data_IF_397684091065
#
_entry.id   IF_397684091065
#
_cell.length_a   1.000
_cell.length_b   1.000
_cell.length_c   1.000
_cell.angle_alpha   90.00
_cell.angle_beta   90.00
_cell.angle_gamma   90.00
#
_symmetry.space_group_name_H-M   'P 1'
#
loop_
_entity.id
_entity.type
_entity.pdbx_description
1 polymer ?
#
# COMPACT_ATOMS: atom_id res chain seq x y z
N UNK A 1 -54.51 23.31 -8.99
CA UNK A 1 -53.44 23.37 -8.02
C UNK A 1 -52.13 23.36 -8.24
N UNK A 2 -51.00 24.58 -8.82
CA UNK A 2 -49.95 24.87 -8.71
C UNK A 2 -48.64 24.26 -7.57
N UNK A 3 -47.75 23.12 -7.52
CA UNK A 3 -47.08 22.73 -6.35
C UNK A 3 -46.12 23.97 -6.59
N UNK A 4 -45.88 24.16 -4.73
CA UNK A 4 -44.56 25.46 -4.45
C UNK A 4 -43.58 25.04 -4.91
N UNK A 5 -42.67 25.82 -6.16
CA UNK A 5 -41.42 26.05 -6.62
C UNK A 5 -40.33 26.24 -5.17
N UNK A 6 -40.11 25.04 -4.95
CA UNK A 6 -39.04 25.22 -3.99
C UNK A 6 -37.79 25.40 -4.50
N UNK A 7 -37.08 26.28 -4.12
CA UNK A 7 -35.74 26.81 -4.60
C UNK A 7 -34.48 26.06 -4.79
N UNK A 8 -33.80 25.96 -5.79
CA UNK A 8 -32.93 24.45 -5.82
C UNK A 8 -31.43 24.92 -5.01
N UNK A 9 -31.30 23.98 -3.94
CA UNK A 9 -30.09 24.54 -3.35
C UNK A 9 -29.30 23.40 -3.74
N UNK A 10 -27.85 24.06 -3.57
CA UNK A 10 -26.58 23.45 -4.32
C UNK A 10 -25.71 23.79 -3.11
N UNK A 11 -25.60 22.37 -2.59
CA UNK A 11 -24.90 22.45 -1.13
C UNK A 11 -23.39 22.15 -1.69
N UNK A 12 -22.60 23.54 -1.35
CA UNK A 12 -21.46 23.59 -1.75
C UNK A 12 -20.27 22.36 -0.02
N UNK A 13 -20.34 21.28 -0.72
CA UNK A 13 -19.48 20.03 0.18
C UNK A 13 -18.31 20.35 -0.08
N UNK A 14 -17.21 20.76 0.74
CA UNK A 14 -15.86 20.50 0.25
C UNK A 14 -14.76 19.62 1.52
N UNK A 15 -15.61 18.61 1.02
CA UNK A 15 -14.57 17.31 1.91
C UNK A 15 -14.46 16.25 0.93
N UNK A 16 -12.90 16.27 0.88
CA UNK A 16 -12.54 15.12 0.44
C UNK A 16 -12.43 13.81 0.99
N UNK A 17 -12.08 12.64 0.66
CA UNK A 17 -12.13 10.93 0.84
C UNK A 17 -11.26 10.80 1.70
N UNK A 18 -9.90 11.34 1.80
CA UNK A 18 -8.86 11.75 2.69
C UNK A 18 -9.34 12.42 3.98
N UNK A 19 -9.80 13.18 3.81
CA UNK A 19 -10.81 14.22 5.29
C UNK A 19 -11.65 13.53 6.04
N UNK A 20 -12.57 12.81 5.34
CA UNK A 20 -13.74 12.11 5.35
C UNK A 20 -13.20 10.69 6.29
N UNK A 21 -12.14 10.08 5.68
CA UNK A 21 -11.89 8.75 6.81
C UNK A 21 -11.79 8.79 8.94
N UNK A 22 -10.81 10.19 8.70
CA UNK A 22 -10.81 10.79 10.40
C UNK A 22 -12.00 10.90 11.00
N UNK A 23 -13.08 11.62 10.15
CA UNK A 23 -14.52 11.78 10.57
C UNK A 23 -15.20 10.81 10.52
N UNK A 24 -15.24 9.64 10.00
CA UNK A 24 -16.05 8.78 10.21
C UNK A 24 -14.95 8.12 11.40
N UNK A 25 -13.90 7.57 11.85
CA UNK A 25 -13.11 7.25 12.53
C UNK A 25 -14.10 7.80 14.05
N UNK A 26 -13.71 9.33 13.78
CA UNK A 26 -13.69 10.21 15.03
C UNK A 26 -15.62 10.04 15.68
N UNK A 27 -16.37 9.62 14.25
CA UNK A 27 -17.83 9.21 14.66
C UNK A 27 -17.98 7.81 15.32
N UNK A 28 -17.38 7.02 14.85
CA UNK A 28 -16.97 5.97 15.96
C UNK A 28 -16.64 5.96 17.39
N UNK A 29 -15.46 6.39 17.38
CA UNK A 29 -15.13 6.74 18.86
C UNK A 29 -16.23 7.78 19.70
N UNK A 30 -16.61 8.79 19.27
CA UNK A 30 -17.90 9.24 20.02
C UNK A 30 -19.25 8.29 20.27
N UNK A 31 -19.31 7.35 19.45
CA UNK A 31 -20.30 6.35 19.73
C UNK A 31 -19.66 5.02 20.62
N UNK A 32 -19.00 4.66 20.42
CA UNK A 32 -17.89 3.74 21.91
C UNK A 32 -17.95 4.67 23.08
N UNK A 33 -17.79 5.77 23.26
CA UNK A 33 -18.18 6.98 24.33
C UNK A 33 -19.18 7.04 25.01
N UNK A 34 -20.21 6.83 23.65
CA UNK A 34 -22.24 6.44 24.53
C UNK A 34 -22.24 5.73 24.93
N UNK A 35 -21.47 4.60 24.75
CA UNK A 35 -21.74 2.98 25.02
C UNK A 35 -21.06 2.69 26.13
N UNK A 36 -19.99 3.20 26.45
CA UNK A 36 -19.43 3.53 27.67
C UNK A 36 -19.99 4.02 28.72
N UNK A 37 -20.56 5.62 28.34
CA UNK A 37 -21.81 6.48 29.60
C UNK A 37 -22.79 4.93 29.60
N UNK A 38 -23.53 4.18 28.88
CA UNK A 38 -24.50 3.89 29.32
C UNK A 38 -23.88 2.68 29.98
N UNK A 39 -22.96 1.41 29.95
CA UNK A 39 -22.49 0.32 30.77
C UNK A 39 -22.10 0.63 32.44
N UNK A 40 -21.57 2.46 32.51
CA UNK A 40 -21.26 2.81 33.68
C UNK A 40 -22.50 2.92 34.08
N UNK A 41 -23.80 3.80 33.50
CA UNK A 41 -24.79 3.88 34.42
C UNK A 41 -25.84 2.68 34.74
N UNK A 42 -25.67 1.97 33.78
CA UNK A 42 -26.24 0.92 34.40
C UNK A 42 -25.17 -0.24 35.69
N UNK A 43 -24.00 -0.17 35.78
CA UNK A 43 -23.17 0.38 37.34
C UNK A 43 -23.98 0.92 38.19
N UNK A 44 -23.71 2.44 37.51
CA UNK A 44 -24.34 3.32 38.93
C UNK A 44 -25.65 2.26 39.53
N UNK A 45 -26.36 2.12 38.48
CA UNK A 45 -27.62 1.98 39.14
C UNK A 45 -28.23 0.43 39.85
N UNK A 46 -27.06 -0.71 39.47
CA UNK A 46 -26.51 -1.85 40.12
C UNK A 46 -26.33 -0.85 41.84
N UNK A 47 -25.73 -0.49 41.72
CA UNK A 47 -24.52 -0.05 42.90
C UNK A 47 -25.57 0.79 44.09
N UNK A 48 -26.33 1.82 43.15
CA UNK A 48 -27.77 2.45 44.01
C UNK A 48 -28.64 1.69 44.78
N UNK A 49 -29.03 0.69 43.83
CA UNK A 49 -29.98 -0.62 44.65
C UNK A 49 -29.46 -1.25 45.92
N UNK A 50 -28.22 -1.82 45.46
CA UNK A 50 -27.49 -2.04 46.64
C UNK A 50 -27.05 -1.32 47.69
N UNK A 51 -27.08 -0.03 48.11
CA UNK A 51 -26.69 0.92 48.48
C UNK A 51 -24.92 0.89 49.15
N UNK A 52 -24.81 0.48 47.79
CA UNK A 52 -23.23 0.74 48.06
C UNK A 52 -22.61 2.23 46.81
N UNK A 53 -23.77 2.77 46.70
CA UNK A 53 -23.15 3.99 45.56
C UNK A 53 -22.67 4.96 47.16
N UNK A 54 -21.33 5.90 47.21
CA UNK A 54 -21.22 6.54 47.85
C UNK A 54 -22.74 7.65 48.19
N UNK A 55 -23.06 7.97 49.39
CA UNK A 55 -24.20 9.43 49.24
C UNK A 55 -23.61 10.49 48.70
N UNK A 56 -24.00 10.88 47.28
CA UNK A 56 -24.39 12.03 46.85
C UNK A 56 -25.28 12.83 48.11
N UNK A 57 -25.01 14.24 47.42
CA UNK A 57 -25.86 15.28 48.36
C UNK A 57 -27.41 14.97 48.93
N UNK A 58 -28.13 13.33 48.12
CA UNK A 58 -29.54 13.71 48.99
C UNK A 58 -29.47 12.29 49.23
N UNK A 59 -29.19 11.55 50.58
CA UNK A 59 -29.57 10.41 50.97
C UNK A 59 -30.99 9.46 50.92
N UNK A 60 -30.94 9.07 49.49
CA UNK A 60 -31.98 8.31 49.12
C UNK A 60 -31.84 7.12 49.35
N UNK A 61 -31.72 6.35 50.62
CA UNK A 61 -31.96 5.03 50.41
C UNK A 61 -32.95 4.55 49.84
N UNK A 62 -33.04 3.62 48.95
CA UNK A 62 -34.21 2.74 48.37
C UNK A 62 -34.67 2.17 49.66
N UNK A 63 -36.77 1.91 49.29
CA UNK A 63 -37.17 1.30 50.33
C UNK A 63 -37.14 0.12 50.29
N UNK A 64 -36.90 -0.73 51.32
CA UNK A 64 -37.07 -2.35 51.54
C UNK A 64 -36.82 -3.12 50.14
N UNK A 65 -35.79 -3.38 49.78
CA UNK A 65 -35.42 -4.13 48.59
C UNK A 65 -35.31 -5.13 48.61
N UNK A 66 -36.42 -5.93 47.89
CA UNK A 66 -36.85 -7.38 47.43
C UNK A 66 -35.72 -8.18 46.25
N UNK A 67 -35.49 -9.09 46.80
CA UNK A 67 -35.09 -10.70 45.68
C UNK A 67 -35.52 -10.06 44.25
N UNK A 68 -36.89 -10.15 43.76
CA UNK A 68 -37.80 -9.52 42.95
C UNK A 68 -37.29 -8.28 42.55
N UNK A 69 -37.23 -7.58 43.12
CA UNK A 69 -36.85 -6.29 42.14
C UNK A 69 -35.32 -6.60 41.96
N UNK A 70 -34.15 -7.05 42.85
CA UNK A 70 -32.59 -7.32 42.35
C UNK A 70 -32.54 -8.15 41.10
N UNK A 71 -33.76 -8.95 40.63
CA UNK A 71 -33.94 -10.19 39.43
C UNK A 71 -34.42 -9.26 38.19
N UNK A 72 -35.58 -8.25 38.87
CA UNK A 72 -36.00 -7.74 37.54
C UNK A 72 -34.75 -6.61 36.85
N UNK A 73 -33.91 -6.04 37.97
CA UNK A 73 -33.18 -4.99 37.68
C UNK A 73 -31.72 -5.83 36.86
N UNK A 74 -31.17 -7.27 37.39
CA UNK A 74 -30.17 -8.32 37.28
C UNK A 74 -30.98 -7.99 35.37
N UNK A 75 -32.02 -8.53 35.13
CA UNK A 75 -32.89 -9.06 33.75
C UNK A 75 -33.38 -8.12 32.97
N UNK A 76 -32.78 -5.75 33.23
CA UNK A 76 -32.91 -5.27 32.66
C UNK A 76 -31.74 -4.71 32.27
N UNK A 77 -30.17 -5.21 33.26
CA UNK A 77 -29.26 -4.93 32.66
C UNK A 77 -28.53 -5.59 31.56
N UNK A 78 -29.36 -7.13 31.80
CA UNK A 78 -28.88 -8.22 30.55
C UNK A 78 -29.41 -7.58 29.83
N UNK A 79 -30.51 -7.24 29.35
CA UNK A 79 -31.09 -6.96 28.42
C UNK A 79 -30.51 -5.56 27.90
N UNK A 80 -30.04 -4.62 28.26
CA UNK A 80 -29.06 -2.75 28.12
C UNK A 80 -27.69 -3.61 27.39
N UNK A 81 -26.91 -4.85 28.54
CA UNK A 81 -25.69 -5.59 27.70
C UNK A 81 -25.62 -5.87 26.49
N UNK A 82 -26.67 -6.86 25.98
CA UNK A 82 -27.41 -7.48 24.99
C UNK A 82 -27.27 -6.38 23.84
N UNK A 83 -28.37 -5.04 24.32
CA UNK A 83 -28.00 -4.38 22.94
C UNK A 83 -26.80 -3.75 22.75
N UNK A 84 -26.28 -3.27 23.47
CA UNK A 84 -24.32 -2.88 23.53
C UNK A 84 -23.75 -3.38 22.81
N UNK A 85 -23.78 -5.08 23.35
CA UNK A 85 -23.11 -5.76 21.73
C UNK A 85 -23.10 -5.68 20.98
N UNK A 86 -24.93 -5.90 20.46
CA UNK A 86 -25.33 -5.38 19.37
C UNK A 86 -24.70 -3.91 18.66
N UNK A 87 -24.82 -3.35 19.14
CA UNK A 87 -24.04 -2.02 18.95
C UNK A 87 -22.53 -2.17 18.17
N UNK A 88 -21.74 -2.74 19.10
CA UNK A 88 -21.14 -3.14 18.89
C UNK A 88 -20.20 -3.98 17.86
N UNK A 89 -21.22 -4.86 17.70
CA UNK A 89 -21.29 -5.68 16.17
C UNK A 89 -21.63 -4.80 14.94
N UNK A 90 -22.44 -4.05 15.55
CA UNK A 90 -22.62 -2.83 14.03
C UNK A 90 -21.54 -1.45 14.19
N UNK A 91 -20.54 -0.86 14.73
CA UNK A 91 -19.85 -0.24 15.01
C UNK A 91 -18.66 -1.16 14.22
N UNK A 92 -17.91 -2.28 14.63
CA UNK A 92 -17.03 -3.39 13.63
C UNK A 92 -17.45 -3.49 12.37
N UNK A 93 -18.67 -3.83 11.98
CA UNK A 93 -18.88 -3.68 10.36
C UNK A 93 -18.74 -2.32 10.06
N UNK A 94 -18.80 -1.17 10.54
CA UNK A 94 -18.68 0.29 10.10
C UNK A 94 -17.24 0.82 10.14
N UNK A 95 -16.43 -0.24 10.89
CA UNK A 95 -14.67 0.23 11.21
C UNK A 95 -14.15 -0.69 10.10
N UNK A 96 -14.60 -1.69 9.97
CA UNK A 96 -14.02 -2.12 8.53
C UNK A 96 -13.94 -2.03 7.37
N UNK A 97 -15.20 -1.08 6.98
CA UNK A 97 -15.87 -0.07 6.27
C UNK A 97 -15.29 0.76 5.99
N UNK A 98 -15.02 1.44 6.96
CA UNK A 98 -13.33 2.42 6.66
C UNK A 98 -12.17 2.00 6.39
N UNK A 99 -11.70 0.97 7.02
CA UNK A 99 -10.74 0.36 6.51
C UNK A 99 -10.49 0.19 5.10
N UNK A 100 -11.33 -0.63 4.74
CA UNK A 100 -11.28 -0.79 3.14
C UNK A 100 -11.46 0.72 1.86
N UNK A 101 -11.99 1.54 2.47
CA UNK A 101 -11.64 2.97 2.18
C UNK A 101 -10.25 3.16 2.22
N UNK A 102 -9.08 2.93 3.37
CA UNK A 102 -8.22 3.53 3.40
C UNK A 102 -7.32 2.47 2.55
N UNK A 103 -7.63 1.48 2.17
CA UNK A 103 -7.23 0.39 0.85
C UNK A 103 -6.74 1.05 -0.31
N UNK A 104 -8.22 2.01 -0.47
CA UNK A 104 -8.48 2.74 -1.94
C UNK A 104 -7.93 4.10 -2.56
N UNK A 105 -7.47 4.58 -1.69
CA UNK A 105 -6.79 5.51 -1.10
C UNK A 105 -5.44 5.35 -1.30
N UNK A 106 -4.82 4.69 -1.06
CA UNK A 106 -3.08 4.25 -1.25
C UNK A 106 -2.85 4.22 -2.70
N UNK A 107 -1.63 5.04 -3.47
CA UNK A 107 -1.36 5.64 -4.01
C UNK A 107 -0.84 4.45 -4.62
N UNK A 108 -1.56 3.50 -6.00
CA UNK A 108 -0.21 2.76 -6.73
C UNK A 108 1.40 3.32 -6.53
N UNK A 109 2.33 2.35 -6.36
CA UNK A 109 3.37 2.98 -6.40
C UNK A 109 3.82 3.69 -7.65
N UNK A 110 4.18 4.90 -7.63
CA UNK A 110 4.67 5.40 -9.34
C UNK A 110 5.74 4.48 -9.73
N UNK A 111 5.42 4.34 -11.41
CA UNK A 111 6.11 3.04 -12.06
C UNK A 111 7.34 3.12 -12.03
N UNK A 112 8.26 2.56 -11.47
CA UNK A 112 9.64 2.25 -11.47
C UNK A 112 10.27 2.37 -12.94
N UNK A 113 10.88 4.08 -12.90
CA UNK A 113 11.66 3.95 -14.26
C UNK A 113 13.07 3.44 -14.15
N UNK A 114 13.11 2.08 -15.16
CA UNK A 114 14.74 1.84 -14.89
C UNK A 114 15.40 2.53 -16.36
N UNK A 115 16.35 3.30 -15.65
CA UNK A 115 17.30 3.80 -16.82
C UNK A 115 18.57 2.65 -17.02
N UNK A 116 18.66 1.99 -18.37
CA UNK A 116 19.86 1.16 -18.68
C UNK A 116 20.75 2.47 -19.92
N UNK A 117 21.79 2.49 -19.64
CA UNK A 117 23.14 3.20 -20.32
C UNK A 117 23.35 1.43 -20.49
N UNK A 118 24.07 1.40 -22.17
CA UNK A 118 24.78 0.73 -22.16
C UNK A 118 25.90 1.34 -23.64
N UNK A 119 27.09 0.64 -23.63
CA UNK A 119 28.41 1.27 -24.02
C UNK A 119 29.20 0.23 -24.66
N UNK A 120 29.28 0.09 -25.72
CA UNK A 120 30.47 -0.88 -26.85
C UNK A 120 31.82 -0.21 -26.91
N UNK A 121 33.12 -0.57 -26.44
CA UNK A 121 34.57 -0.12 -27.18
C UNK A 121 35.30 -1.85 -27.61
N UNK A 122 35.95 -1.49 -29.07
CA UNK A 122 35.62 -0.88 -29.44
C UNK A 122 34.21 -0.33 -30.10
N UNK A 123 33.70 0.00 -30.88
CA UNK A 123 32.43 0.04 -31.53
C UNK A 123 32.84 -0.20 -33.30
N UNK A 124 34.05 -0.05 -33.73
CA UNK A 124 34.36 -1.34 -34.88
C UNK A 124 35.57 -2.41 -34.90
N UNK A 125 35.16 -3.21 -35.17
CA UNK A 125 36.14 -4.71 -35.32
C UNK A 125 36.90 -5.29 -36.27
N UNK A 126 37.86 -5.73 -36.27
CA UNK A 126 38.91 -6.17 -37.61
C UNK A 126 37.81 -7.74 -37.87
N UNK A 127 37.45 -8.48 -38.49
CA UNK A 127 36.90 -9.98 -39.00
C UNK A 127 38.35 -10.29 -38.78
N UNK A 128 37.73 -11.10 -37.48
CA UNK A 128 39.20 -12.36 -37.23
C UNK A 128 38.43 -12.82 -36.01
N UNK A 129 39.12 -13.94 -36.06
CA UNK A 129 38.52 -15.23 -34.67
C UNK A 129 39.17 -14.27 -33.19
N UNK A 130 38.15 -14.39 -32.18
CA UNK A 130 38.92 -13.75 -31.08
C UNK A 130 38.77 -12.51 -30.84
N UNK A 131 38.86 -11.38 -31.81
CA UNK A 131 38.49 -9.96 -31.64
C UNK A 131 37.20 -10.26 -30.73
N UNK A 132 37.07 -8.90 -29.70
CA UNK A 132 36.10 -8.50 -28.84
C UNK A 132 36.05 -7.08 -28.66
N UNK A 133 34.86 -6.84 -28.08
CA UNK A 133 34.76 -5.39 -27.83
C UNK A 133 33.88 -5.63 -26.53
N UNK A 134 34.21 -4.63 -25.84
CA UNK A 134 33.87 -4.66 -23.86
C UNK A 134 32.84 -4.31 -24.05
N UNK A 135 31.77 -4.36 -23.10
CA UNK A 135 30.35 -3.86 -22.85
C UNK A 135 30.36 -3.39 -21.78
N UNK A 136 29.91 -1.89 -21.50
CA UNK A 136 30.39 -1.62 -20.35
C UNK A 136 28.38 -0.90 -20.00
N UNK A 137 28.09 -0.50 -19.29
CA UNK A 137 27.00 0.12 -19.13
C UNK A 137 26.46 0.35 -17.31
N UNK A 138 25.47 0.56 -17.11
CA UNK A 138 24.88 1.63 -15.73
C UNK A 138 23.02 0.92 -15.67
N UNK A 139 22.67 0.59 -14.87
CA UNK A 139 21.65 0.43 -14.63
C UNK A 139 21.32 1.45 -13.46
N UNK A 140 20.03 1.82 -13.62
CA UNK A 140 19.37 2.88 -12.56
C UNK A 140 17.99 2.63 -12.41
N UNK A 141 17.49 3.15 -11.43
CA UNK A 141 16.14 2.29 -11.03
C UNK A 141 15.37 3.59 -10.15
N UNK A 142 14.92 4.78 -10.92
CA UNK A 142 14.47 5.83 -10.85
C UNK A 142 15.65 7.05 -10.33
N UNK A 143 16.69 6.46 -10.91
CA UNK A 143 18.00 7.67 -10.67
C UNK A 143 18.92 6.88 -9.49
N UNK A 144 18.64 5.93 -9.20
CA UNK A 144 19.50 5.14 -7.88
C UNK A 144 20.37 3.77 -8.82
N UNK A 145 21.17 3.35 -8.12
CA UNK A 145 21.40 2.01 -8.16
C UNK A 145 20.76 0.92 -7.45
N UNK A 146 20.32 -0.33 -8.66
CA UNK A 146 19.67 -1.30 -7.97
C UNK A 146 20.82 -1.71 -6.69
N UNK A 147 20.24 -3.24 -5.94
CA UNK A 147 21.09 -3.79 -5.23
C UNK A 147 22.23 -4.61 -6.12
N UNK A 148 23.55 -4.77 -5.27
CA UNK A 148 24.47 -5.51 -6.43
C UNK A 148 24.02 -6.59 -6.46
N UNK A 149 24.48 -7.44 -7.53
CA UNK A 149 24.05 -8.63 -8.42
C UNK A 149 22.77 -8.84 -9.15
N UNK A 150 22.20 -7.44 -9.60
CA UNK A 150 21.29 -7.50 -10.82
C UNK A 150 21.71 -8.03 -11.71
N UNK A 151 21.03 -9.05 -12.52
CA UNK A 151 21.34 -9.58 -13.59
C UNK A 151 20.67 -8.79 -14.88
N UNK A 152 21.78 -8.09 -15.87
CA UNK A 152 21.61 -7.63 -17.01
C UNK A 152 21.43 -8.80 -18.40
N UNK A 153 20.59 -8.89 -18.91
CA UNK A 153 20.36 -9.52 -19.83
C UNK A 153 21.16 -9.12 -21.43
N UNK A 154 21.71 -9.63 -22.15
CA UNK A 154 22.08 -8.94 -23.20
C UNK A 154 21.09 -9.96 -24.59
N UNK A 155 20.52 -9.14 -25.39
CA UNK A 155 20.16 -9.55 -27.03
C UNK A 155 21.15 -9.26 -28.26
N UNK A 156 21.39 -9.89 -28.98
CA UNK A 156 21.94 -9.43 -30.09
C UNK A 156 21.00 -9.75 -31.53
N UNK A 157 20.73 -8.67 -32.44
CA UNK A 157 19.58 -9.00 -33.66
C UNK A 157 20.44 -10.40 -34.79
N UNK A 158 22.03 -10.61 -34.31
CA UNK A 158 22.32 -11.61 -35.59
C UNK A 158 23.25 -12.35 -34.67
N UNK A 159 23.19 -13.65 -34.05
CA UNK A 159 23.70 -14.69 -33.07
C UNK A 159 24.75 -15.09 -33.82
N UNK A 160 24.73 -14.97 -34.96
CA UNK A 160 25.87 -15.72 -36.01
C UNK A 160 27.43 -15.15 -36.03
N UNK A 161 27.01 -13.78 -36.13
CA UNK A 161 28.27 -12.78 -35.95
C UNK A 161 29.02 -12.45 -34.71
N UNK A 162 29.08 -13.14 -33.29
CA UNK A 162 29.29 -13.45 -32.15
C UNK A 162 28.15 -13.48 -30.90
N UNK A 163 29.11 -13.55 -29.93
CA UNK A 163 28.68 -14.00 -28.26
C UNK A 163 28.82 -13.22 -27.67
N UNK A 164 28.58 -13.13 -26.73
CA UNK A 164 28.34 -12.15 -25.25
C UNK A 164 27.93 -12.93 -24.20
N UNK A 165 29.72 -12.87 -23.20
CA UNK A 165 29.72 -13.38 -22.32
C UNK A 165 30.35 -12.48 -20.99
N UNK A 166 29.98 -12.28 -19.90
CA UNK A 166 28.83 -13.00 -19.59
C UNK A 166 27.67 -12.76 -19.73
N UNK A 167 26.85 -13.22 -20.39
CA UNK A 167 25.30 -13.46 -20.13
C UNK A 167 23.93 -14.32 -19.70
N UNK A 168 23.59 -14.28 -18.34
CA UNK A 168 23.52 -12.40 -17.67
C UNK A 168 24.67 -12.11 -17.36
N UNK A 169 25.41 -10.59 -17.20
CA UNK A 169 26.37 -10.26 -16.59
C UNK A 169 25.96 -9.59 -15.20
N UNK A 170 26.14 -9.23 -14.16
CA UNK A 170 25.82 -8.92 -13.06
C UNK A 170 25.96 -7.52 -12.01
N UNK A 171 25.45 -6.67 -11.77
CA UNK A 171 25.73 -5.27 -11.76
C UNK A 171 26.62 -5.18 -9.79
N UNK A 172 27.58 -4.36 -10.38
CA UNK A 172 28.08 -4.02 -8.61
C UNK A 172 27.37 -3.18 -7.79
N UNK A 173 27.60 -2.44 -6.86
CA UNK A 173 26.79 -2.03 -5.82
C UNK A 173 26.68 -0.46 -6.72
N UNK A 174 27.62 0.03 -7.64
CA UNK A 174 27.17 0.95 -8.01
C UNK A 174 26.05 0.98 -9.33
N UNK A 175 25.74 -0.17 -9.59
CA UNK A 175 24.95 -0.68 -11.01
C UNK A 175 25.58 -0.83 -12.17
N UNK A 176 27.00 -1.33 -12.20
CA UNK A 176 27.38 -1.07 -13.14
C UNK A 176 27.76 -2.77 -13.66
N UNK A 177 27.67 -2.56 -14.82
CA UNK A 177 27.94 -4.05 -15.25
C UNK A 177 28.91 -4.34 -16.87
N UNK A 178 29.55 -5.32 -16.53
CA UNK A 178 30.61 -5.48 -17.91
C UNK A 178 30.27 -6.89 -18.03
N UNK A 179 30.60 -6.84 -19.83
CA UNK A 179 30.22 -8.29 -20.62
C UNK A 179 31.26 -8.01 -21.87
N UNK A 180 31.43 -8.89 -22.17
CA UNK A 180 32.68 -9.51 -23.70
C UNK A 180 31.81 -9.69 -24.81
N UNK A 181 31.71 -9.11 -26.45
CA UNK A 181 31.55 -9.76 -27.34
C UNK A 181 32.36 -9.76 -27.88
N UNK A 182 32.16 -11.13 -28.25
CA UNK A 182 32.97 -12.21 -28.70
C UNK A 182 32.92 -12.43 -30.78
N UNK A 183 33.33 -11.99 -31.41
CA UNK A 183 33.20 -12.09 -33.05
C UNK A 183 33.46 -13.88 -33.12
N UNK A 184 32.48 -14.59 -34.00
CA UNK A 184 32.36 -15.82 -34.44
C UNK A 184 33.40 -16.28 -35.66
N UNK A 185 32.45 -15.62 -36.98
CA UNK A 185 32.83 -15.42 -37.99
C UNK A 185 32.04 -15.07 -39.15
N UNK A 186 32.18 -13.71 -40.08
CA UNK A 186 31.08 -13.46 -40.79
C UNK A 186 31.34 -11.49 -40.23
N UNK A 187 31.50 -10.70 -41.78
CA UNK A 187 31.59 -9.43 -42.03
C UNK A 187 30.19 -8.76 -41.40
N UNK A 188 29.23 -7.44 -41.24
CA UNK A 188 28.24 -7.04 -40.53
C UNK A 188 28.70 -5.84 -39.36
N UNK A 189 26.75 -5.65 -39.31
CA UNK A 189 26.79 -5.13 -38.27
C UNK A 189 26.01 -5.59 -37.07
N UNK A 190 26.58 -5.79 -35.94
CA UNK A 190 25.49 -6.51 -34.83
C UNK A 190 24.87 -5.06 -34.16
N UNK A 191 23.51 -5.08 -33.74
CA UNK A 191 22.72 -4.47 -32.87
C UNK A 191 22.80 -5.24 -31.55
N UNK A 192 23.06 -4.51 -30.15
CA UNK A 192 22.80 -5.14 -29.12
C UNK A 192 22.42 -4.33 -27.51
N UNK A 193 21.47 -5.48 -27.46
CA UNK A 193 20.19 -4.27 -26.42
C UNK A 193 20.87 -4.91 -25.30
N UNK A 194 20.50 -4.22 -24.02
CA UNK A 194 20.42 -4.87 -22.61
C UNK A 194 19.33 -4.71 -21.76
N UNK A 195 19.43 -5.58 -21.08
CA UNK A 195 17.79 -5.67 -20.58
C UNK A 195 18.12 -6.15 -19.09
N UNK A 196 17.10 -5.45 -18.23
CA UNK A 196 16.92 -5.50 -16.47
C UNK A 196 15.76 -5.40 -16.11
N UNK A 197 15.36 -5.42 -15.10
CA UNK A 197 14.29 -5.30 -14.07
C UNK A 197 13.12 -4.48 -15.14
N UNK A 198 12.84 -4.93 -15.98
CA UNK A 198 11.62 -4.78 -17.29
C UNK A 198 12.06 -3.39 -17.83
N UNK A 199 13.42 -2.81 -17.76
CA UNK A 199 13.59 -1.75 -18.43
C UNK A 199 15.10 -2.59 -19.81
N UNK A 200 14.63 -1.97 -21.09
CA UNK A 200 15.60 -1.74 -22.20
C UNK A 200 16.34 -0.64 -22.31
N UNK A 201 17.85 -1.02 -22.69
CA UNK A 201 18.78 -0.15 -23.06
C UNK A 201 18.06 0.80 -24.10
N UNK A 202 18.51 1.97 -25.02
CA UNK A 202 19.28 1.61 -26.39
C UNK A 202 19.72 0.92 -27.20
N UNK A 203 19.66 0.02 -28.19
CA UNK A 203 20.50 -0.38 -28.86
C UNK A 203 21.81 0.08 -29.26
N UNK A 204 23.20 -0.73 -28.93
CA UNK A 204 24.58 -0.73 -29.21
C UNK A 204 24.86 -1.01 -31.08
N UNK A 205 25.26 -0.50 -31.43
CA UNK A 205 26.18 -0.72 -33.21
C UNK A 205 27.28 -1.56 -32.58
N UNK A 206 27.77 -2.40 -33.60
CA UNK A 206 29.17 -2.85 -33.72
C UNK A 206 29.25 -3.26 -35.05
N UNK A 207 30.39 -2.24 -35.70
CA UNK A 207 30.34 -3.09 -37.05
C UNK A 207 31.81 -3.87 -37.09
N UNK A 208 31.90 -5.00 -37.60
CA UNK A 208 32.36 -5.86 -38.54
C UNK A 208 33.11 -5.29 -39.16
N UNK A 209 34.39 -5.38 -39.98
CA UNK A 209 34.52 -5.01 -40.96
C UNK A 209 35.99 -5.93 -41.65
#
# INVERSE_FOLDING_TARGET
>A
MSFPNIPNITPTISVTTAQTIPLLLSSIALEELALAHIVNAEAEKIQFVLGTLPPGRTTLSPPVVTISNLLAIDSSVQRTLRDVIKKEMLLEFKFENVLDLLETISPTPPPSTTTITLNANPTTIILGIGFTSTLTGQVLVNGSPPPAGTPVNFSVNNAALGTISPNPAFTDALGNFTAIFTISDGAGAVMITATALGGSSDPVTITIV
#
